data_IF_513963717104
#
_entry.id   IF_513963717104
#
_cell.length_a   1.000
_cell.length_b   1.000
_cell.length_c   1.000
_cell.angle_alpha   90.00
_cell.angle_beta   90.00
_cell.angle_gamma   90.00
#
_symmetry.space_group_name_H-M   'P 1'
#
loop_
_entity.id
_entity.type
_entity.pdbx_description
1 polymer ?
#
# COMPACT_ATOMS: atom_id res chain seq x y z
N UNK A 1 -8.59 12.77 1.22
CA UNK A 1 -7.47 12.02 1.51
C UNK A 1 -5.57 11.93 0.83
N UNK A 2 -5.24 11.70 2.00
CA UNK A 2 -3.61 12.16 1.50
C UNK A 2 -3.19 11.01 0.24
N UNK A 3 -2.84 11.09 -0.70
CA UNK A 3 -1.43 9.77 -0.98
C UNK A 3 -0.39 10.01 -0.94
N UNK A 4 0.40 9.21 -0.52
CA UNK A 4 1.87 8.96 -0.26
C UNK A 4 2.54 8.12 -1.24
N UNK A 5 3.85 8.23 -2.00
CA UNK A 5 4.68 7.17 -2.58
C UNK A 5 5.24 6.07 -1.23
N UNK A 6 5.19 4.86 -1.65
CA UNK A 6 6.11 3.91 -0.98
C UNK A 6 6.55 2.84 -1.62
N UNK A 7 7.17 2.17 -0.68
CA UNK A 7 7.90 0.74 -1.30
C UNK A 7 7.33 -0.70 -0.18
N UNK A 8 6.95 -1.50 -1.21
CA UNK A 8 6.33 -2.68 -0.03
C UNK A 8 7.45 -3.31 0.00
N UNK A 9 8.04 -3.45 1.56
CA UNK A 9 9.15 -4.21 2.00
C UNK A 9 8.96 -5.76 2.56
N UNK A 10 7.13 -6.09 2.92
CA UNK A 10 6.89 -7.46 2.77
C UNK A 10 6.09 -8.04 2.79
N UNK A 11 5.02 -8.69 2.39
CA UNK A 11 3.91 -9.32 2.14
C UNK A 11 3.55 -10.17 3.52
N UNK A 12 2.17 -10.01 3.67
CA UNK A 12 1.70 -10.23 5.25
C UNK A 12 0.10 -11.14 3.92
N UNK A 13 0.19 -12.24 5.65
CA UNK A 13 -1.07 -13.09 5.01
C UNK A 13 -2.25 -11.69 5.13
N UNK A 14 -3.45 -12.46 4.13
CA UNK A 14 -4.75 -11.77 4.16
C UNK A 14 -4.62 -10.63 2.90
N UNK A 15 -3.45 -11.16 2.37
CA UNK A 15 -3.74 -9.56 1.44
C UNK A 15 -3.22 -8.38 1.49
N UNK A 16 -2.38 -8.81 2.76
CA UNK A 16 -2.23 -7.50 3.15
C UNK A 16 -0.16 -7.19 2.97
N UNK A 17 -0.38 -6.04 3.07
CA UNK A 17 1.55 -5.36 2.76
C UNK A 17 2.05 -4.61 3.55
N UNK A 18 3.60 -4.73 3.86
CA UNK A 18 4.03 -3.63 4.78
C UNK A 18 4.53 -2.92 3.67
N UNK A 19 4.15 -1.55 3.55
CA UNK A 19 4.59 -0.68 3.10
C UNK A 19 5.26 0.54 4.06
N UNK A 20 6.64 0.99 3.55
CA UNK A 20 7.50 2.03 4.26
C UNK A 20 7.49 3.22 2.79
N UNK A 21 7.02 4.20 3.50
CA UNK A 21 6.54 5.49 2.96
C UNK A 21 7.84 6.22 2.70
N UNK A 22 7.61 6.94 1.71
CA UNK A 22 9.13 7.87 1.17
C UNK A 22 9.47 8.96 2.55
N UNK A 23 8.23 9.35 3.40
CA UNK A 23 8.69 10.19 4.79
C UNK A 23 9.29 8.97 5.81
N UNK A 24 9.12 7.89 5.39
CA UNK A 24 10.27 7.12 6.39
C UNK A 24 9.03 6.34 7.28
N UNK A 25 7.85 6.34 7.41
CA UNK A 25 6.68 5.83 8.22
C UNK A 25 6.60 4.05 7.56
N UNK A 26 6.05 3.38 8.41
CA UNK A 26 5.89 1.76 8.20
C UNK A 26 4.19 1.89 8.42
N UNK A 27 3.73 1.29 7.07
CA UNK A 27 2.49 1.18 7.20
C UNK A 27 2.06 0.01 7.11
N UNK A 28 0.53 -0.65 7.14
CA UNK A 28 0.01 -2.08 6.87
C UNK A 28 -0.96 -1.46 5.55
N UNK A 29 -0.75 -1.83 4.36
CA UNK A 29 -1.82 -1.99 3.55
C UNK A 29 -2.61 -2.96 2.81
N UNK A 30 -3.66 -2.74 2.22
CA UNK A 30 -4.46 -3.50 1.28
C UNK A 30 -4.11 -2.98 -0.01
N UNK A 31 -4.81 -3.86 -0.79
CA UNK A 31 -4.97 -3.35 -2.60
C UNK A 31 -6.35 -2.41 -2.48
N UNK A 32 -6.51 -1.76 -3.20
CA UNK A 32 -7.83 -1.49 -3.56
C UNK A 32 -8.30 -2.38 -4.70
N UNK A 33 -10.10 -2.20 -4.54
CA UNK A 33 -10.76 -3.41 -5.25
C UNK A 33 -10.63 -2.86 -6.80
N UNK A 34 -9.89 -1.92 -7.54
CA UNK A 34 -9.53 -1.28 -8.34
C UNK A 34 -8.33 -2.54 -9.17
N UNK A 35 -7.71 -2.27 -8.11
CA UNK A 35 -6.02 -3.52 -8.40
C UNK A 35 -6.50 -4.98 -8.35
N UNK A 36 -7.55 -5.56 -7.28
CA UNK A 36 -8.02 -6.80 -7.45
C UNK A 36 -8.64 -7.17 -8.60
N UNK A 37 -9.63 -5.79 -9.06
CA UNK A 37 -10.23 -6.62 -10.22
C UNK A 37 -9.72 -6.62 -11.62
N UNK A 38 -8.75 -5.79 -12.01
CA UNK A 38 -7.54 -6.04 -13.00
C UNK A 38 -6.68 -7.03 -12.82
N UNK A 39 -6.30 -7.92 -11.58
CA UNK A 39 -5.46 -8.77 -11.22
C UNK A 39 -4.08 -8.12 -11.29
N UNK A 40 -4.24 -6.74 -10.80
CA UNK A 40 -2.94 -6.54 -10.95
C UNK A 40 -1.91 -6.94 -9.80
N UNK A 41 -1.01 -7.29 -9.56
CA UNK A 41 -0.20 -8.32 -9.15
C UNK A 41 0.87 -7.09 -7.94
N UNK A 42 0.88 -7.16 -6.73
CA UNK A 42 1.58 -6.55 -5.92
C UNK A 42 2.59 -7.41 -5.26
N UNK A 43 4.31 -7.17 -5.59
CA UNK A 43 5.22 -8.24 -5.29
C UNK A 43 6.15 -6.96 -4.09
N UNK A 44 6.69 -7.39 -3.62
CA UNK A 44 8.17 -7.38 -2.64
C UNK A 44 9.06 -6.30 -3.33
N UNK A 45 8.81 -5.05 -2.97
CA UNK A 45 10.26 -4.38 -3.35
C UNK A 45 9.29 -3.49 -4.82
N UNK A 46 7.99 -3.52 -4.90
CA UNK A 46 7.65 -2.95 -6.22
C UNK A 46 7.16 -1.23 -5.52
N UNK A 47 7.15 -0.11 -6.11
CA UNK A 47 6.69 1.09 -5.80
C UNK A 47 5.15 1.21 -5.76
N UNK A 48 4.57 1.92 -4.89
CA UNK A 48 3.34 2.05 -5.03
C UNK A 48 2.49 2.97 -4.69
N UNK A 49 1.60 3.63 -4.40
CA UNK A 49 0.61 4.94 -4.16
C UNK A 49 -0.41 4.48 -3.34
N UNK A 50 0.08 5.00 -1.89
CA UNK A 50 -0.57 4.47 -0.88
C UNK A 50 -1.47 5.69 -0.18
N UNK A 51 -3.15 5.71 -0.18
CA UNK A 51 -3.97 6.31 0.14
C UNK A 51 -4.03 5.79 1.72
N UNK A 52 -3.73 7.13 2.28
CA UNK A 52 -3.54 7.12 3.36
C UNK A 52 -5.24 7.98 4.16
N UNK A 53 -5.83 7.10 5.34
CA UNK A 53 -6.60 7.51 5.93
C UNK A 53 -6.79 8.27 6.75
N UNK A 54 -6.88 9.68 7.42
CA UNK A 54 -6.79 10.32 8.51
C UNK A 54 -7.41 9.95 10.07
N UNK A 55 -8.36 8.96 10.10
CA UNK A 55 -8.45 7.87 11.04
C UNK A 55 -7.72 7.08 11.57
N UNK A 56 -6.40 6.48 10.57
CA UNK A 56 -5.83 5.63 11.21
C UNK A 56 -4.56 6.15 10.20
N UNK A 57 -3.21 6.45 10.91
CA UNK A 57 -1.79 6.95 9.95
C UNK A 57 -1.12 5.76 9.67
N UNK A 58 -1.51 4.32 10.34
CA UNK A 58 -0.60 2.97 10.52
C UNK A 58 -1.34 2.29 9.51
N UNK A 59 -2.13 2.66 8.67
CA UNK A 59 -2.90 1.86 7.93
C UNK A 59 -3.40 2.22 6.14
N UNK A 60 -3.10 2.17 5.20
CA UNK A 60 -3.67 2.47 4.27
C UNK A 60 -3.88 1.51 3.14
N UNK A 61 -4.36 1.85 1.99
CA UNK A 61 -4.40 1.44 0.84
C UNK A 61 -3.59 1.78 -0.23
N UNK A 62 -3.37 0.35 -1.32
CA UNK A 62 -2.82 1.16 -2.04
C UNK A 62 -3.89 1.11 -3.34
N UNK A 63 -3.54 2.03 -4.07
CA UNK A 63 -4.16 2.49 -5.31
C UNK A 63 -4.17 2.48 -6.69
N UNK A 64 -2.55 2.48 -6.27
CA UNK A 64 -1.90 2.52 -7.49
C UNK A 64 -0.31 1.73 -7.72
N UNK A 65 0.39 1.08 -8.57
CA UNK A 65 1.10 0.40 -8.49
C UNK A 65 2.30 1.09 -9.51
N UNK A 66 3.03 1.23 -9.12
CA UNK A 66 4.17 2.26 -10.61
C UNK A 66 5.12 3.27 -9.88
#
# INVERSE_FOLDING_TARGET
MSTIQGKVIDLLPNAMFRVELENGAKVTAHTAGKLRKNRIRVLQGDNVTVEMTPYDLTKGRIIFRG
#
